data_IF_074842635500
#
_entry.id   IF_074842635500
#
_cell.length_a   1.000
_cell.length_b   1.000
_cell.length_c   1.000
_cell.angle_alpha   90.00
_cell.angle_beta   90.00
_cell.angle_gamma   90.00
#
_symmetry.space_group_name_H-M   'P 1'
#
loop_
_entity.id
_entity.type
_entity.pdbx_description
1 polymer ?
#
# COMPACT_ATOMS: atom_id res chain seq x y z
N UNK A 1 17.00 5.45 -10.82
CA UNK A 1 15.51 6.54 -10.66
C UNK A 1 15.54 7.34 -11.73
N UNK A 2 14.26 6.69 -12.19
CA UNK A 2 13.21 7.67 -13.26
C UNK A 2 13.31 9.57 -12.14
N UNK A 3 13.50 10.44 -12.96
CA UNK A 3 13.13 11.36 -12.71
C UNK A 3 11.46 12.15 -12.46
N UNK A 4 10.78 12.29 -12.08
CA UNK A 4 9.44 12.57 -12.36
C UNK A 4 9.64 14.35 -12.42
N UNK A 5 10.19 14.96 -13.31
CA UNK A 5 9.95 16.23 -13.44
C UNK A 5 8.79 17.27 -13.10
N UNK A 6 7.37 16.63 -13.14
CA UNK A 6 6.44 17.55 -13.12
C UNK A 6 6.11 17.15 -11.59
N UNK A 7 5.74 18.17 -10.55
CA UNK A 7 5.72 17.90 -9.08
C UNK A 7 4.07 17.66 -9.09
N UNK A 8 2.88 17.76 -9.86
CA UNK A 8 1.81 17.67 -9.99
C UNK A 8 1.51 16.16 -9.84
N UNK A 9 2.55 15.54 -10.66
CA UNK A 9 2.81 14.28 -11.40
C UNK A 9 3.40 13.28 -9.74
N UNK A 10 4.16 13.81 -9.65
CA UNK A 10 5.23 13.35 -8.58
C UNK A 10 4.46 13.21 -6.77
N UNK A 11 3.43 14.14 -6.86
CA UNK A 11 2.54 14.10 -5.61
C UNK A 11 1.29 12.94 -5.22
N UNK A 12 0.72 12.97 -7.00
CA UNK A 12 0.17 12.02 -7.25
C UNK A 12 0.80 10.57 -6.83
N UNK A 13 1.91 10.15 -7.72
CA UNK A 13 2.45 9.06 -7.60
C UNK A 13 2.73 8.68 -5.84
N UNK A 14 3.28 9.57 -5.21
CA UNK A 14 3.60 10.04 -3.99
C UNK A 14 2.82 9.42 -3.01
N UNK A 15 1.49 9.63 -3.45
CA UNK A 15 0.11 9.50 -2.70
C UNK A 15 -0.25 8.16 -2.77
N UNK A 16 -0.45 7.89 -4.13
CA UNK A 16 -1.22 6.75 -4.42
C UNK A 16 0.07 5.18 -3.52
N UNK A 17 1.58 5.74 -4.01
CA UNK A 17 2.16 5.12 -3.29
C UNK A 17 2.40 4.62 -1.92
N UNK A 18 2.14 6.16 -1.21
CA UNK A 18 1.92 5.72 0.31
C UNK A 18 0.57 5.05 0.68
N UNK A 19 -0.38 5.42 0.55
CA UNK A 19 -1.69 4.63 0.36
C UNK A 19 -1.78 3.24 0.27
N UNK A 20 -0.72 2.36 -0.99
CA UNK A 20 -0.38 0.97 -0.97
C UNK A 20 0.62 0.54 0.20
N UNK A 21 1.18 1.24 0.37
CA UNK A 21 2.36 0.84 1.85
C UNK A 21 1.28 0.50 3.00
N UNK A 22 0.52 1.73 2.98
CA UNK A 22 0.03 2.10 4.46
C UNK A 22 -0.76 0.85 4.55
N UNK A 23 -2.17 0.64 3.61
CA UNK A 23 -2.72 -0.14 3.64
C UNK A 23 -2.15 -1.61 3.63
N UNK A 24 -1.26 -1.84 3.23
CA UNK A 24 -0.45 -3.39 3.42
C UNK A 24 0.57 -3.79 4.93
N UNK A 25 0.14 -2.45 5.21
CA UNK A 25 1.40 -2.48 6.99
C UNK A 25 1.10 -1.92 7.81
N UNK A 26 -0.78 -1.75 7.58
CA UNK A 26 -1.68 -1.35 8.55
C UNK A 26 -1.10 -1.51 10.34
N UNK A 27 -0.82 -1.12 10.88
CA UNK A 27 -0.59 -1.15 12.76
C UNK A 27 -0.06 -2.47 12.84
N UNK A 28 1.37 -2.70 11.83
CA UNK A 28 1.92 -3.85 11.92
C UNK A 28 3.13 -3.65 12.94
N UNK A 29 3.18 -2.58 14.12
CA UNK A 29 4.23 -2.70 14.81
C UNK A 29 3.25 -2.69 16.21
N UNK A 30 1.90 -2.49 16.15
CA UNK A 30 0.61 -2.22 17.07
C UNK A 30 0.24 -4.22 17.03
N UNK A 31 0.28 -4.68 16.21
CA UNK A 31 -0.57 -5.91 16.32
C UNK A 31 0.85 -7.06 16.23
N UNK A 32 0.43 -8.46 16.40
CA UNK A 32 1.06 -9.58 16.36
C UNK A 32 1.26 -10.07 15.20
N UNK A 33 2.57 -10.54 14.64
CA UNK A 33 3.12 -10.95 13.33
C UNK A 33 2.02 -11.81 13.05
N UNK A 34 0.88 -12.78 14.07
CA UNK A 34 -0.21 -13.73 12.67
C UNK A 34 -1.26 -12.72 12.27
N UNK A 35 -1.50 -11.85 13.13
CA UNK A 35 -2.77 -11.08 12.55
C UNK A 35 -2.57 -10.39 11.44
N UNK A 36 -1.04 -9.32 11.69
CA UNK A 36 -0.46 -8.97 10.37
C UNK A 36 -0.67 -9.63 9.36
N UNK A 37 0.06 -11.11 9.19
CA UNK A 37 -0.35 -12.15 7.84
C UNK A 37 -1.36 -12.15 7.49
N UNK A 38 -2.66 -12.40 8.52
CA UNK A 38 -3.66 -12.39 8.07
C UNK A 38 -4.17 -11.33 7.11
N UNK A 39 -4.40 -9.86 7.87
CA UNK A 39 -4.64 -8.49 7.14
C UNK A 39 -3.70 -8.80 5.76
N UNK A 40 -2.81 -8.53 5.84
CA UNK A 40 -1.77 -8.88 4.58
C UNK A 40 -2.71 -9.46 3.14
N UNK A 41 -2.98 -10.96 3.58
CA UNK A 41 -3.34 -11.83 3.05
C UNK A 41 -5.27 -11.22 2.64
N UNK A 42 -5.74 -10.75 3.75
CA UNK A 42 -7.37 -10.23 3.31
C UNK A 42 -7.31 -8.75 2.16
N UNK A 43 -6.12 -7.98 2.23
CA UNK A 43 -5.85 -6.76 1.81
C UNK A 43 -5.57 -7.49 0.29
N UNK A 44 -4.68 -8.58 -0.08
CA UNK A 44 -3.83 -8.58 -1.46
C UNK A 44 -5.15 -9.02 -2.22
N UNK A 45 -6.15 -10.40 -1.29
CA UNK A 45 -7.25 -10.67 -2.40
C UNK A 45 -8.46 -9.39 -2.60
N UNK A 46 -8.54 -8.08 -1.78
CA UNK A 46 -9.33 -7.33 -2.74
C UNK A 46 -8.90 -6.18 -3.04
N UNK A 47 -7.23 -5.84 -3.33
CA UNK A 47 -6.75 -6.09 -4.54
C UNK A 47 -6.32 -6.80 -5.56
N UNK A 48 -6.68 -7.94 -5.12
CA UNK A 48 -6.98 -9.00 -6.55
C UNK A 48 -8.39 -8.79 -7.45
N UNK A 49 -9.66 -8.37 -6.92
CA UNK A 49 -10.62 -8.18 -6.92
C UNK A 49 -11.23 -6.50 -7.36
N UNK A 50 -10.28 -5.48 -7.14
CA UNK A 50 -9.73 -4.64 -7.88
C UNK A 50 -9.07 -4.29 -8.76
N UNK A 51 -8.31 -4.94 -9.20
CA UNK A 51 -7.13 -5.44 -10.69
C UNK A 51 -8.07 -6.50 -11.78
N UNK A 52 -9.34 -7.12 -11.61
CA UNK A 52 -9.73 -7.66 -12.14
C UNK A 52 -10.33 -6.71 -13.12
#
# INVERSE_FOLDING_TARGET
MLSIRRMKALQKFASVHANIHNHFSLERHLIDRQLNRKRRSAALAEWQILAS
#
